data_IF_303292883725
#
_entry.id   IF_303292883725
#
_cell.length_a   1.000
_cell.length_b   1.000
_cell.length_c   1.000
_cell.angle_alpha   90.00
_cell.angle_beta   90.00
_cell.angle_gamma   90.00
#
_symmetry.space_group_name_H-M   'P 1'
#
loop_
_entity.id
_entity.type
_entity.pdbx_description
1 polymer ?
#
# COMPACT_ATOMS: atom_id res chain seq x y z
N UNK A 1 15.58 -22.00 -0.72
CA UNK A 1 16.00 -20.72 -0.81
C UNK A 1 15.03 -20.31 0.43
N UNK A 2 15.56 -19.46 1.49
CA UNK A 2 14.26 -19.61 2.69
C UNK A 2 13.54 -18.25 2.47
N UNK A 3 11.61 -18.88 1.88
CA UNK A 3 10.75 -17.83 1.71
C UNK A 3 10.22 -17.02 2.45
N UNK A 4 11.52 -16.06 2.92
CA UNK A 4 10.75 -15.39 4.08
C UNK A 4 11.59 -13.77 3.31
N UNK A 5 10.53 -12.82 2.60
CA UNK A 5 10.45 -11.40 3.02
C UNK A 5 11.64 -10.88 3.60
N UNK A 6 12.65 -10.27 3.43
CA UNK A 6 13.25 -9.40 4.35
C UNK A 6 12.61 -8.06 4.67
N UNK A 7 12.02 -7.85 5.68
CA UNK A 7 10.84 -7.31 6.32
C UNK A 7 11.95 -6.30 7.53
N UNK A 8 11.70 -5.05 7.46
CA UNK A 8 12.38 -4.84 8.87
C UNK A 8 11.99 -5.07 9.97
N UNK A 9 12.48 -5.05 11.35
CA UNK A 9 12.05 -4.92 12.61
C UNK A 9 10.77 -4.51 13.01
N UNK A 10 10.05 -4.38 13.67
CA UNK A 10 8.89 -3.94 14.32
C UNK A 10 8.85 -2.63 15.08
N UNK A 11 8.23 -1.93 14.82
CA UNK A 11 8.60 -0.40 15.42
C UNK A 11 6.77 -0.11 15.86
N UNK A 12 6.86 1.58 16.88
CA UNK A 12 6.10 1.57 17.19
C UNK A 12 5.09 2.35 15.86
N UNK A 13 4.25 2.82 16.08
CA UNK A 13 3.32 3.83 15.85
C UNK A 13 3.50 5.59 15.96
N UNK A 14 4.02 5.54 17.08
CA UNK A 14 4.10 7.34 17.61
C UNK A 14 5.94 6.57 18.21
N UNK A 15 6.71 7.42 17.78
CA UNK A 15 8.27 7.47 18.53
C UNK A 15 7.76 8.11 20.25
N UNK A 16 6.62 8.48 20.58
CA UNK A 16 6.38 9.38 21.80
C UNK A 16 6.01 8.81 22.67
N UNK A 17 5.35 7.31 22.67
CA UNK A 17 4.36 7.09 23.43
C UNK A 17 5.79 5.10 24.32
N UNK A 18 6.14 4.98 24.98
CA UNK A 18 7.23 4.31 25.86
C UNK A 18 6.26 2.64 25.93
N UNK A 19 4.88 2.85 25.62
CA UNK A 19 4.31 1.60 26.17
C UNK A 19 3.31 0.82 25.03
N UNK A 20 3.59 1.78 23.73
CA UNK A 20 2.93 0.87 22.59
C UNK A 20 3.57 -0.34 22.38
N UNK A 21 2.76 -0.96 22.08
CA UNK A 21 3.68 -2.87 21.67
C UNK A 21 4.10 -2.47 19.94
N UNK A 22 5.25 -2.78 19.83
CA UNK A 22 5.61 -2.61 18.29
C UNK A 22 5.16 -3.65 17.40
N UNK A 23 4.55 -2.64 15.90
CA UNK A 23 3.53 -3.63 15.14
C UNK A 23 4.91 -3.60 13.44
N UNK A 24 4.54 -4.46 13.28
CA UNK A 24 5.16 -5.58 12.29
C UNK A 24 5.22 -4.53 10.89
N UNK A 25 6.34 -4.01 9.92
CA UNK A 25 5.64 -3.68 8.51
C UNK A 25 4.81 -4.42 8.09
N UNK A 26 3.81 -4.06 7.29
CA UNK A 26 3.04 -4.40 6.40
C UNK A 26 2.86 -4.28 5.06
N UNK A 27 2.53 -5.19 4.54
CA UNK A 27 2.25 -4.75 2.59
C UNK A 27 0.71 -4.34 2.82
N UNK A 28 0.22 -3.74 1.72
CA UNK A 28 -0.70 -2.97 1.69
C UNK A 28 -1.57 -3.82 0.29
N UNK A 29 -2.27 -4.99 0.56
CA UNK A 29 -3.18 -5.52 0.07
C UNK A 29 -4.34 -5.11 -0.70
N UNK A 30 -5.41 -5.75 -1.76
CA UNK A 30 -6.49 -5.84 -1.93
C UNK A 30 -7.36 -6.24 -0.90
N UNK A 31 -8.88 -6.50 -1.85
CA UNK A 31 -9.61 -7.89 -1.48
C UNK A 31 -9.40 -9.08 -1.86
N UNK A 32 -9.26 -9.77 -2.45
CA UNK A 32 -8.67 -10.43 -2.84
C UNK A 32 -6.78 -11.43 -2.28
N UNK A 33 -6.27 -10.72 -1.52
CA UNK A 33 -5.35 -11.02 -0.73
C UNK A 33 -6.24 -11.63 0.59
N UNK A 34 -5.14 -12.58 1.04
CA UNK A 34 -5.66 -12.74 2.54
C UNK A 34 -4.99 -11.88 3.41
N UNK A 35 -5.57 -12.22 4.88
CA UNK A 35 -5.35 -11.22 5.60
C UNK A 35 -4.07 -11.75 6.32
N UNK A 36 -3.03 -11.38 6.47
CA UNK A 36 -1.79 -12.10 7.32
C UNK A 36 -1.10 -10.60 8.49
N UNK A 37 -0.45 -11.27 8.72
CA UNK A 37 0.85 -10.60 9.80
C UNK A 37 1.55 -9.21 9.01
N UNK A 38 1.65 -9.74 7.68
CA UNK A 38 2.39 -8.57 7.04
C UNK A 38 1.14 -8.19 5.87
N UNK A 39 0.21 -8.73 5.29
CA UNK A 39 -0.52 -8.53 4.60
C UNK A 39 -1.30 -7.47 5.23
N UNK A 40 -1.62 -6.52 5.42
CA UNK A 40 -3.21 -5.71 5.52
C UNK A 40 -4.20 -5.91 4.19
N UNK A 41 -5.31 -5.99 4.83
CA UNK A 41 -6.52 -5.47 3.31
C UNK A 41 -8.05 -4.96 4.29
N UNK A 42 -8.84 -4.28 3.38
CA UNK A 42 -9.52 -3.57 3.72
C UNK A 42 -10.91 -4.55 4.84
N UNK A 43 -11.15 -3.95 5.27
CA UNK A 43 -12.47 -4.45 6.32
C UNK A 43 -13.59 -4.93 5.26
N UNK A 44 -14.09 -5.90 5.06
CA UNK A 44 -15.12 -6.18 4.39
C UNK A 44 -16.48 -6.23 4.78
N UNK A 45 -17.41 -6.39 4.65
CA UNK A 45 -18.94 -6.09 5.00
C UNK A 45 -19.13 -4.69 4.65
N UNK A 46 -20.77 -5.05 4.44
CA UNK A 46 -21.80 -3.36 4.27
C UNK A 46 -21.61 -2.38 5.62
N UNK A 47 -21.47 -2.81 7.12
CA UNK A 47 -22.17 -2.51 8.02
C UNK A 47 -20.97 -2.12 8.38
N UNK A 48 -19.98 -0.97 7.76
CA UNK A 48 -18.57 -0.83 8.38
C UNK A 48 -18.53 0.36 9.66
N UNK A 49 -18.24 0.36 10.89
CA UNK A 49 -18.37 1.51 11.94
C UNK A 49 -16.94 2.77 11.07
N UNK A 50 -17.55 4.17 11.47
CA UNK A 50 -16.34 4.80 10.88
C UNK A 50 -15.01 5.29 11.16
N UNK A 51 -14.53 4.00 12.24
CA UNK A 51 -13.26 3.76 12.28
C UNK A 51 -12.76 2.47 11.15
N UNK A 52 -13.02 1.83 10.92
CA UNK A 52 -13.42 0.66 10.13
C UNK A 52 -13.35 1.35 8.45
N UNK A 53 -14.29 2.04 8.20
CA UNK A 53 -14.32 3.16 6.86
C UNK A 53 -13.39 3.78 6.51
N UNK A 54 -12.30 4.29 7.53
CA UNK A 54 -11.42 6.00 7.49
C UNK A 54 -10.20 4.55 7.46
N UNK A 55 -10.13 3.75 7.94
CA UNK A 55 -8.84 2.66 7.90
C UNK A 55 -9.00 2.11 6.20
N UNK A 56 -10.55 1.79 5.39
CA UNK A 56 -10.43 1.04 4.56
C UNK A 56 -10.24 2.90 3.12
N UNK A 57 -10.29 3.73 3.42
CA UNK A 57 -10.25 4.95 2.77
C UNK A 57 -8.35 4.99 3.05
N UNK A 58 -7.83 4.89 4.12
CA UNK A 58 -6.58 5.22 4.08
C UNK A 58 -6.01 3.96 3.35
N UNK A 59 -6.30 3.05 3.62
CA UNK A 59 -5.81 1.73 3.06
C UNK A 59 -5.77 1.84 1.30
N UNK A 60 -6.88 2.43 0.85
CA UNK A 60 -7.39 2.59 -0.33
C UNK A 60 -6.43 3.93 -1.01
N UNK A 61 -6.35 4.94 -0.51
CA UNK A 61 -5.45 6.20 -0.69
C UNK A 61 -3.72 5.64 -0.82
N UNK A 62 -3.25 4.96 -0.16
CA UNK A 62 -2.08 4.31 -0.04
C UNK A 62 -2.17 3.40 -1.41
N UNK A 63 -2.93 2.88 -1.52
CA UNK A 63 -3.04 2.10 -2.91
C UNK A 63 -3.10 3.08 -4.18
N UNK A 64 -4.13 3.87 -4.41
CA UNK A 64 -4.09 4.76 -5.49
C UNK A 64 -2.73 5.53 -5.91
N UNK A 65 -1.91 6.09 -4.28
CA UNK A 65 -0.33 6.41 -4.76
C UNK A 65 0.47 5.75 -5.65
N UNK A 66 0.46 4.33 -4.54
CA UNK A 66 1.25 3.22 -5.79
C UNK A 66 0.87 3.03 -6.79
N UNK A 67 -0.19 3.14 -7.33
CA UNK A 67 -0.95 2.55 -8.80
C UNK A 67 -0.74 4.04 -9.44
N UNK A 68 -0.82 5.16 -9.27
CA UNK A 68 -0.31 6.36 -9.74
C UNK A 68 0.96 6.23 -9.99
N UNK A 69 2.57 6.29 -9.28
CA UNK A 69 3.66 6.11 -9.53
C UNK A 69 3.61 5.03 -10.31
N UNK A 70 3.27 4.12 -10.86
CA UNK A 70 3.29 2.74 -11.20
C UNK A 70 2.85 3.21 -12.83
N UNK A 71 1.94 4.15 -13.44
CA UNK A 71 1.10 4.36 -14.28
C UNK A 71 2.18 5.45 -14.80
N UNK A 72 2.37 6.25 -14.15
CA UNK A 72 3.42 7.39 -14.57
C UNK A 72 4.61 6.50 -14.99
N UNK A 73 5.07 5.44 -14.39
CA UNK A 73 6.30 5.51 -14.78
C UNK A 73 6.16 3.97 -15.76
N UNK A 74 5.14 3.33 -16.09
CA UNK A 74 4.62 2.40 -16.87
C UNK A 74 4.73 3.31 -18.72
N UNK A 75 3.68 4.26 -18.42
CA UNK A 75 3.37 5.43 -19.57
C UNK A 75 4.91 5.63 -20.31
N UNK A 76 5.33 6.17 -19.53
CA UNK A 76 6.78 6.75 -19.80
C UNK A 76 7.87 6.00 -20.79
N UNK A 77 7.76 4.42 -19.58
CA UNK A 77 8.59 3.22 -20.07
C UNK A 77 7.50 2.32 -20.59
N UNK A 78 7.59 2.02 -21.90
CA UNK A 78 6.74 1.19 -22.65
C UNK A 78 7.11 -0.21 -22.52
N UNK A 79 8.27 -0.56 -21.97
CA UNK A 79 8.64 -1.68 -21.68
C UNK A 79 7.63 -2.75 -20.36
N UNK A 80 7.41 -2.18 -19.72
CA UNK A 80 6.59 -1.94 -18.29
C UNK A 80 4.98 -2.05 -18.40
N UNK A 81 4.94 -2.11 -20.11
CA UNK A 81 3.44 -3.01 -20.80
C UNK A 81 2.86 -3.88 -20.54
N UNK A 82 4.86 -4.98 -21.13
CA UNK A 82 5.00 -5.95 -21.60
C UNK A 82 5.57 -7.24 -20.12
N UNK A 83 4.75 -8.35 -19.94
CA UNK A 83 5.26 -9.02 -18.87
C UNK A 83 6.94 -9.27 -19.04
N UNK A 84 7.55 -8.81 -17.84
CA UNK A 84 9.37 -8.72 -17.93
C UNK A 84 9.31 -10.44 -17.96
N UNK A 85 9.28 -10.98 -19.12
CA UNK A 85 10.02 -12.30 -19.45
C UNK A 85 11.47 -12.46 -19.49
N UNK A 86 12.16 -12.48 -18.33
CA UNK A 86 13.17 -12.61 -18.31
C UNK A 86 13.38 -13.42 -16.51
N UNK A 87 15.18 -14.22 -16.03
CA UNK A 87 15.21 -14.34 -15.17
C UNK A 87 15.02 -13.83 -14.09
N UNK A 88 14.68 -14.13 -13.13
CA UNK A 88 14.58 -13.64 -12.06
C UNK A 88 15.71 -12.66 -11.00
N UNK A 89 17.18 -12.94 -11.33
CA UNK A 89 17.70 -12.07 -10.95
C UNK A 89 17.93 -10.85 -12.04
N UNK A 90 18.09 -10.94 -13.42
CA UNK A 90 17.72 -9.53 -14.06
C UNK A 90 16.57 -8.98 -14.03
N UNK A 91 15.26 -9.60 -13.78
CA UNK A 91 14.02 -8.83 -13.29
C UNK A 91 14.29 -8.13 -12.19
N UNK A 92 14.97 -8.39 -11.04
CA UNK A 92 15.41 -7.62 -9.77
C UNK A 92 16.22 -6.21 -10.74
N UNK A 93 17.18 -6.95 -11.52
CA UNK A 93 18.25 -5.53 -12.35
C UNK A 93 17.11 -4.52 -12.76
N UNK A 94 16.21 -5.34 -13.38
CA UNK A 94 15.67 -4.23 -14.56
C UNK A 94 15.21 -3.34 -13.73
N UNK A 95 14.30 -3.90 -12.86
CA UNK A 95 13.47 -2.73 -11.91
C UNK A 95 14.35 -2.02 -11.30
N UNK A 96 15.25 -2.43 -10.85
CA UNK A 96 16.43 -1.32 -10.23
C UNK A 96 16.56 -0.13 -11.14
N UNK A 97 17.36 -0.85 -12.41
CA UNK A 97 17.49 0.28 -13.21
C UNK A 97 16.73 1.67 -13.76
N UNK A 98 15.13 0.78 -13.89
CA UNK A 98 14.16 1.80 -14.02
C UNK A 98 14.38 2.89 -12.63
N UNK A 99 14.04 2.30 -11.70
CA UNK A 99 14.06 3.42 -10.42
C UNK A 99 15.30 4.67 -10.43
N UNK A 100 16.17 3.70 -10.64
CA UNK A 100 17.43 5.16 -10.90
C UNK A 100 17.00 6.38 -11.94
N UNK A 101 16.81 5.35 -13.26
CA UNK A 101 16.97 5.92 -14.33
C UNK A 101 15.33 7.12 -14.56
N UNK A 102 14.34 6.79 -14.17
CA UNK A 102 13.08 7.43 -14.10
C UNK A 102 13.51 8.62 -12.69
N UNK A 103 14.40 8.34 -11.70
CA UNK A 103 14.50 9.43 -11.12
C UNK A 103 15.52 10.63 -11.51
N UNK A 104 16.55 10.20 -12.23
CA UNK A 104 17.33 10.84 -13.37
C UNK A 104 16.44 11.79 -14.14
N UNK A 105 16.18 11.17 -15.11
CA UNK A 105 14.94 11.57 -16.06
C UNK A 105 13.89 12.94 -15.38
N UNK A 106 13.70 12.43 -14.42
CA UNK A 106 12.45 13.28 -13.30
C UNK A 106 12.85 14.36 -12.92
N UNK A 107 14.70 14.34 -12.53
CA UNK A 107 15.15 15.59 -11.80
C UNK A 107 15.65 16.36 -12.96
N UNK A 108 16.25 15.65 -14.09
CA UNK A 108 16.35 16.83 -15.28
C UNK A 108 15.38 17.59 -16.06
N UNK A 109 14.25 17.01 -16.52
CA UNK A 109 13.17 17.12 -17.27
C UNK A 109 12.00 18.04 -16.40
N UNK A 110 12.00 17.40 -15.40
CA UNK A 110 10.78 18.30 -14.50
C UNK A 110 9.52 17.26 -15.05
N UNK A 111 8.81 17.34 -14.34
CA UNK A 111 7.54 16.72 -14.23
C UNK A 111 6.70 17.02 -15.26
N UNK A 112 6.50 16.26 -17.01
CA UNK A 112 5.81 17.31 -17.85
C UNK A 112 3.96 16.69 -17.30
N UNK A 113 3.76 18.00 -17.63
CA UNK A 113 1.92 17.65 -17.16
C UNK A 113 1.15 16.32 -17.60
N UNK A 114 1.73 16.31 -18.69
CA UNK A 114 1.18 14.91 -19.43
C UNK A 114 1.32 13.46 -19.39
N UNK A 115 2.61 13.42 -18.17
CA UNK A 115 2.48 11.98 -17.68
C UNK A 115 1.49 11.64 -16.38
N UNK A 116 0.55 13.06 -15.88
CA UNK A 116 -0.43 13.37 -14.72
C UNK A 116 -1.82 12.48 -15.49
N UNK A 117 -1.75 10.92 -15.82
CA UNK A 117 -2.66 10.82 -16.96
C UNK A 117 -3.62 9.99 -14.82
N UNK A 118 -4.77 9.82 -15.69
CA UNK A 118 -5.88 9.57 -14.53
C UNK A 118 -5.57 8.10 -14.70
N UNK A 119 -5.74 7.39 -13.07
CA UNK A 119 -6.06 6.06 -12.85
C UNK A 119 -7.90 6.53 -12.78
N UNK A 120 -8.07 5.45 -13.73
CA UNK A 120 -9.85 5.24 -13.62
C UNK A 120 -9.47 3.97 -12.57
N UNK A 121 -10.49 4.48 -11.35
CA UNK A 121 -10.89 3.28 -10.39
C UNK A 121 -11.00 2.04 -10.97
N UNK A 122 -10.68 1.34 -9.75
CA UNK A 122 -10.46 -0.39 -10.38
C UNK A 122 -12.07 -0.62 -9.27
N UNK A 123 -12.48 -1.93 -10.12
CA UNK A 123 -13.76 -2.61 -10.08
C UNK A 123 -13.47 -2.86 -8.36
N UNK A 124 -14.16 -2.47 -6.98
CA UNK A 124 -14.35 -3.52 -6.16
C UNK A 124 -14.24 -4.47 -6.02
N UNK A 125 -13.67 -5.56 -5.96
CA UNK A 125 -13.89 -7.31 -6.24
C UNK A 125 -14.15 -7.58 -4.53
N UNK A 126 -15.42 -8.69 -4.90
CA UNK A 126 -16.03 -8.93 -3.88
C UNK A 126 -15.27 -9.60 -2.66
N UNK A 127 -15.36 -9.54 -1.36
CA UNK A 127 -14.94 -9.81 -0.20
C UNK A 127 -14.64 -11.42 -0.39
N UNK A 128 -13.51 -12.11 0.26
CA UNK A 128 -13.53 -13.43 0.23
C UNK A 128 -12.60 -13.27 2.18
N UNK A 129 -13.60 -14.09 2.56
CA UNK A 129 -13.37 -13.95 4.14
C UNK A 129 -12.45 -15.21 4.54
N UNK A 130 -11.28 -14.94 5.03
CA UNK A 130 -10.50 -16.17 5.71
C UNK A 130 -10.38 -15.83 7.29
N UNK A 131 -10.90 -16.09 8.02
CA UNK A 131 -10.51 -16.72 9.69
C UNK A 131 -9.20 -17.48 10.21
N UNK A 132 -8.81 -16.08 9.92
CA UNK A 132 -6.79 -16.26 10.75
C UNK A 132 -6.68 -14.78 11.48
N UNK A 133 -6.78 -15.79 12.79
CA UNK A 133 -6.29 -14.91 14.13
C UNK A 133 -6.43 -13.88 14.61
N UNK A 134 -6.85 -13.57 15.56
CA UNK A 134 -7.08 -12.55 17.09
C UNK A 134 -5.96 -11.38 16.88
N UNK A 135 -4.70 -11.96 16.89
CA UNK A 135 -3.47 -10.86 16.26
C UNK A 135 -3.52 -10.37 15.05
N UNK A 136 -4.06 -11.03 13.99
CA UNK A 136 -3.90 -10.55 13.01
C UNK A 136 -4.72 -9.27 12.64
N UNK A 137 -5.77 -9.53 13.54
CA UNK A 137 -6.76 -8.50 13.66
C UNK A 137 -6.56 -7.62 14.32
N UNK A 138 -5.78 -7.26 15.49
CA UNK A 138 -5.09 -6.74 16.24
C UNK A 138 -4.28 -5.68 15.60
N UNK A 139 -3.61 -6.00 14.45
CA UNK A 139 -2.35 -5.47 14.15
C UNK A 139 -3.19 -4.18 13.12
N UNK A 140 -4.73 -4.57 12.26
CA UNK A 140 -5.32 -3.77 11.60
C UNK A 140 -6.18 -2.97 12.31
N UNK A 141 -6.66 -3.60 13.45
CA UNK A 141 -7.24 -2.57 14.83
C UNK A 141 -6.25 -1.29 15.18
N UNK A 142 -4.72 -1.56 15.40
CA UNK A 142 -3.48 -0.75 15.63
C UNK A 142 -3.70 0.37 14.55
N UNK A 143 -3.98 -0.33 13.75
CA UNK A 143 -3.49 1.02 12.18
C UNK A 143 -5.04 1.66 12.47
N UNK A 144 -6.29 1.40 12.28
CA UNK A 144 -7.25 1.72 12.57
C UNK A 144 -7.58 3.20 13.84
N UNK A 145 -7.15 2.56 14.80
CA UNK A 145 -7.07 3.49 16.01
C UNK A 145 -5.90 4.67 15.98
N UNK A 146 -4.52 4.58 15.56
CA UNK A 146 -3.93 5.71 15.13
C UNK A 146 -4.28 6.53 14.01
N UNK A 147 -4.83 6.26 13.11
CA UNK A 147 -5.88 7.01 12.10
C UNK A 147 -6.64 7.56 12.62
N UNK A 148 -7.72 7.54 13.93
CA UNK A 148 -8.30 8.23 14.42
C UNK A 148 -7.51 9.11 15.33
N UNK A 149 -6.14 9.47 15.55
CA UNK A 149 -5.74 10.25 16.71
C UNK A 149 -4.98 11.13 15.73
N UNK A 150 -4.85 12.44 17.04
CA UNK A 150 -4.89 13.49 15.96
C UNK A 150 -3.24 13.57 15.33
N UNK A 151 -2.39 12.61 15.47
CA UNK A 151 -0.40 12.32 14.59
C UNK A 151 -1.33 11.44 13.05
N UNK A 152 -2.27 10.67 13.35
CA UNK A 152 -2.45 9.61 11.98
C UNK A 152 -3.56 10.66 11.08
N UNK A 153 -4.65 10.92 11.72
CA UNK A 153 -5.34 11.69 11.46
C UNK A 153 -5.04 12.92 10.29
N UNK A 154 -5.59 12.70 8.60
CA UNK A 154 -6.15 13.74 7.80
C UNK A 154 -7.00 14.59 7.67
N UNK A 155 -6.93 15.56 7.12
CA UNK A 155 -8.16 16.64 7.32
C UNK A 155 -9.48 16.07 6.55
N UNK A 156 -9.17 15.84 5.59
CA UNK A 156 -10.28 15.19 4.55
C UNK A 156 -10.49 13.58 4.89
N UNK A 157 -9.83 12.48 5.76
CA UNK A 157 -10.40 11.65 5.63
C UNK A 157 -12.27 11.04 6.02
N UNK A 158 -12.92 12.01 6.97
CA UNK A 158 -13.78 12.02 7.78
C UNK A 158 -15.30 12.66 6.01
N UNK A 159 -15.18 13.55 4.81
CA UNK A 159 -15.29 13.78 3.72
C UNK A 159 -15.64 13.12 2.71
N UNK A 160 -14.85 11.75 2.84
CA UNK A 160 -14.19 11.15 1.87
C UNK A 160 -15.04 9.55 2.17
N UNK A 161 -15.71 9.29 3.37
CA UNK A 161 -15.82 8.06 3.78
C UNK A 161 -17.09 7.50 3.50
#
# INVERSE_FOLDING_TARGET
MRNELPLPVSQTLRNDYINEPPIPYVLVGDEAFGLSKHVMRPYGGQNLNVKQRVYNYRLSRARRYVECAFGIMANKWRILHRPIDTVYNLTINIVKAYCVLHNFVTQHDGLRQQDKMAISMFPQLRPHVNEESLAVNFIRYQFANYFMSPEGAIPCQLKKI
#
